data_IF_530159860651
#
_entry.id   IF_530159860651
#
_cell.length_a   1.000
_cell.length_b   1.000
_cell.length_c   1.000
_cell.angle_alpha   90.00
_cell.angle_beta   90.00
_cell.angle_gamma   90.00
#
_symmetry.space_group_name_H-M   'P 1'
#
loop_
_entity.id
_entity.type
_entity.pdbx_description
1 polymer ?
#
# COMPACT_ATOMS: atom_id res chain seq x y z
N UNK A 1 10.84 4.28 -0.77
CA UNK A 1 9.01 3.23 -1.02
C UNK A 1 8.56 2.75 0.27
N UNK A 2 9.01 2.43 1.16
CA UNK A 2 7.96 1.86 1.97
C UNK A 2 7.52 3.21 3.07
N UNK A 3 8.32 4.31 2.94
CA UNK A 3 8.09 5.17 4.03
C UNK A 3 6.75 6.14 3.09
N UNK A 4 6.67 6.16 1.73
CA UNK A 4 5.85 7.16 0.91
C UNK A 4 4.25 6.18 0.54
N UNK A 5 4.72 4.93 1.07
CA UNK A 5 3.38 3.74 1.51
C UNK A 5 2.59 4.12 2.39
N UNK A 6 3.48 4.04 3.77
CA UNK A 6 3.24 4.70 4.51
C UNK A 6 2.25 6.00 5.06
N UNK A 7 2.90 6.79 4.12
CA UNK A 7 2.06 8.15 3.58
C UNK A 7 0.61 8.42 3.27
N UNK A 8 0.20 7.07 2.13
CA UNK A 8 -0.15 7.08 1.28
C UNK A 8 -1.41 6.94 1.85
N UNK A 9 -1.42 5.86 2.72
CA UNK A 9 -2.48 4.82 3.58
C UNK A 9 -2.63 6.07 4.99
N UNK A 10 -1.60 6.93 5.44
CA UNK A 10 -2.13 7.74 6.62
C UNK A 10 -2.93 9.11 6.20
N UNK A 11 -3.16 9.29 4.98
CA UNK A 11 -3.90 9.96 4.22
C UNK A 11 -5.27 9.90 4.69
N UNK A 12 -5.84 8.83 5.48
CA UNK A 12 -7.23 8.47 5.95
C UNK A 12 -7.41 8.03 6.94
N UNK A 13 -7.27 9.08 8.19
CA UNK A 13 -7.60 9.58 8.98
C UNK A 13 -6.56 9.60 10.40
N UNK A 14 -6.31 10.81 11.31
CA UNK A 14 -6.31 10.94 12.15
C UNK A 14 -4.78 10.69 12.86
N UNK A 15 -3.71 11.00 13.34
CA UNK A 15 -2.31 11.44 13.49
C UNK A 15 -2.96 11.48 15.13
N UNK A 16 -2.73 10.38 15.97
CA UNK A 16 -2.32 10.95 17.38
C UNK A 16 -1.18 10.99 17.52
N UNK A 17 -0.24 11.81 17.69
CA UNK A 17 1.17 12.41 18.27
C UNK A 17 1.90 11.21 19.05
N UNK A 18 2.43 10.37 18.73
CA UNK A 18 3.14 9.53 19.72
C UNK A 18 3.75 10.32 20.45
N UNK A 19 3.34 11.06 21.30
CA UNK A 19 4.99 11.31 21.96
C UNK A 19 4.77 11.64 23.53
N UNK A 20 5.16 10.63 24.15
CA UNK A 20 5.12 10.49 25.65
C UNK A 20 4.24 9.40 26.41
N UNK A 21 4.85 8.20 26.62
CA UNK A 21 4.64 7.23 27.56
C UNK A 21 5.74 6.24 27.66
N UNK A 22 7.04 6.84 27.71
CA UNK A 22 7.83 6.26 28.72
C UNK A 22 8.31 6.59 30.20
N UNK A 23 7.18 6.06 30.81
CA UNK A 23 7.35 5.99 32.38
C UNK A 23 6.39 4.95 33.44
N UNK A 24 7.50 4.22 33.24
CA UNK A 24 7.50 3.02 34.47
C UNK A 24 6.00 2.54 34.88
N UNK A 25 5.74 1.35 34.99
CA UNK A 25 5.60 0.53 36.06
C UNK A 25 5.15 -0.95 35.55
N UNK A 26 5.75 -2.12 35.53
CA UNK A 26 5.64 -3.45 36.23
C UNK A 26 7.06 -4.41 35.24
N UNK A 27 7.45 -5.15 36.37
CA UNK A 27 8.27 -6.11 36.39
C UNK A 27 7.76 -7.51 35.63
N UNK A 28 8.53 -7.73 34.92
CA UNK A 28 8.81 -8.88 34.37
C UNK A 28 8.55 -9.11 33.11
N UNK A 29 8.32 -8.29 32.41
CA UNK A 29 7.93 -8.11 30.63
C UNK A 29 8.96 -8.45 29.96
N UNK A 30 9.59 -8.88 28.74
CA UNK A 30 10.63 -8.79 27.82
C UNK A 30 10.50 -7.57 27.19
N UNK A 31 11.63 -6.67 27.27
CA UNK A 31 11.43 -5.18 25.95
C UNK A 31 11.08 -6.10 24.83
N UNK A 32 11.30 -6.97 24.00
CA UNK A 32 11.05 -7.66 23.04
C UNK A 32 9.62 -7.81 22.56
N UNK A 33 8.87 -8.63 23.89
CA UNK A 33 7.73 -9.08 24.09
C UNK A 33 6.70 -7.49 24.20
N UNK A 34 6.98 -6.82 25.00
CA UNK A 34 6.78 -5.24 24.89
C UNK A 34 6.70 -4.71 23.43
N UNK A 35 7.71 -4.53 22.52
CA UNK A 35 7.95 -4.87 21.00
C UNK A 35 6.92 -4.97 20.40
N UNK A 36 6.71 -5.74 20.22
CA UNK A 36 5.67 -6.76 19.70
C UNK A 36 4.17 -6.77 19.89
N UNK A 37 3.89 -6.71 21.32
CA UNK A 37 2.67 -6.25 21.92
C UNK A 37 2.50 -4.81 21.49
N UNK A 38 3.48 -4.01 22.02
CA UNK A 38 2.70 -2.49 21.93
C UNK A 38 3.16 -1.33 20.80
N UNK A 39 3.62 -1.87 19.69
CA UNK A 39 4.21 -1.25 18.44
C UNK A 39 3.39 -1.61 17.32
N UNK A 40 2.46 -0.89 16.25
CA UNK A 40 1.90 -1.10 15.16
C UNK A 40 2.74 -1.10 13.97
N UNK A 41 3.20 -2.56 13.74
CA UNK A 41 4.04 -2.93 12.48
C UNK A 41 3.23 -3.39 11.49
N UNK A 42 3.15 -2.65 10.53
CA UNK A 42 2.96 -3.20 9.16
C UNK A 42 3.92 -3.76 8.38
N UNK A 43 3.28 -4.95 7.79
CA UNK A 43 4.15 -5.42 6.11
C UNK A 43 3.88 -5.57 5.28
N UNK A 44 4.54 -4.43 4.97
CA UNK A 44 5.05 -4.12 3.56
C UNK A 44 5.66 -5.44 2.46
N UNK A 45 4.96 -5.83 1.86
CA UNK A 45 5.98 -6.64 0.86
C UNK A 45 4.92 -6.57 -0.77
N UNK A 46 6.15 -7.06 -1.79
CA UNK A 46 5.69 -6.40 -3.31
C UNK A 46 5.39 -8.02 -3.85
N UNK A 47 4.12 -8.09 -4.39
CA UNK A 47 3.09 -8.87 -4.79
C UNK A 47 3.79 -9.32 -6.15
N UNK A 48 4.03 -10.30 -6.40
CA UNK A 48 4.34 -11.06 -7.91
C UNK A 48 3.13 -11.34 -8.82
N UNK A 49 3.10 -10.28 -9.56
CA UNK A 49 2.07 -10.20 -10.16
C UNK A 49 1.81 -11.61 -11.48
N UNK A 50 2.85 -12.47 -11.40
CA UNK A 50 2.85 -13.84 -12.07
C UNK A 50 2.42 -14.64 -11.15
N UNK A 51 2.11 -14.70 -9.98
CA UNK A 51 1.63 -16.16 -9.21
C UNK A 51 0.54 -16.08 -9.94
N UNK A 52 0.57 -17.63 -9.88
CA UNK A 52 -0.84 -18.28 -10.19
C UNK A 52 -1.59 -19.14 -8.95
N UNK A 53 -1.54 -18.73 -7.76
CA UNK A 53 -2.24 -19.32 -6.94
C UNK A 53 -2.88 -17.64 -6.22
N UNK A 54 -3.44 -17.75 -5.00
CA UNK A 54 -4.25 -17.02 -4.13
C UNK A 54 -3.35 -16.25 -3.70
N UNK A 55 -3.90 -14.79 -3.49
CA UNK A 55 -3.26 -13.95 -2.39
C UNK A 55 -3.14 -14.70 -0.93
N UNK A 56 -3.46 -14.96 -0.28
CA UNK A 56 -3.04 -16.16 0.75
C UNK A 56 -2.44 -17.24 0.50
N UNK A 57 -2.08 -17.84 -0.45
CA UNK A 57 -1.19 -18.87 -0.82
C UNK A 57 -0.18 -18.29 -0.87
N UNK A 58 0.19 -17.12 -1.40
CA UNK A 58 1.46 -16.15 -1.43
C UNK A 58 1.90 -15.68 -0.41
N UNK A 59 1.23 -15.33 0.37
CA UNK A 59 1.90 -14.58 1.66
C UNK A 59 2.31 -15.68 2.53
N UNK A 60 1.30 -17.09 2.66
CA UNK A 60 1.97 -18.35 3.08
C UNK A 60 3.37 -18.65 2.61
N UNK A 61 3.60 -19.06 1.27
CA UNK A 61 4.45 -19.11 0.92
C UNK A 61 5.72 -18.44 0.89
N UNK A 62 5.26 -17.25 1.19
CA UNK A 62 6.52 -15.81 1.33
C UNK A 62 6.52 -15.44 2.81
N UNK A 63 6.09 -15.78 3.85
CA UNK A 63 5.86 -15.75 5.05
C UNK A 63 7.66 -15.56 5.64
N UNK A 64 8.28 -15.97 5.82
CA UNK A 64 9.26 -16.15 6.20
C UNK A 64 9.99 -14.51 5.77
N UNK A 65 10.28 -14.27 4.43
CA UNK A 65 10.69 -13.11 3.72
C UNK A 65 9.68 -11.77 4.10
N UNK A 66 8.29 -12.26 4.32
CA UNK A 66 7.15 -11.00 4.76
C UNK A 66 8.11 -10.25 6.14
N UNK A 67 7.96 -11.36 6.83
CA UNK A 67 8.01 -11.12 8.21
C UNK A 67 9.79 -10.80 8.86
N UNK A 68 10.82 -11.36 7.64
CA UNK A 68 12.43 -10.73 7.81
C UNK A 68 12.75 -9.52 7.75
N UNK A 69 11.98 -9.03 6.27
CA UNK A 69 12.07 -7.64 5.66
C UNK A 69 11.45 -6.64 6.45
N UNK A 70 10.27 -6.78 7.24
CA UNK A 70 10.01 -6.31 7.81
C UNK A 70 10.06 -5.85 9.35
N UNK A 71 10.67 -6.98 10.06
CA UNK A 71 11.05 -6.79 11.22
C UNK A 71 12.54 -6.30 11.36
N UNK A 72 13.33 -6.74 10.57
CA UNK A 72 14.50 -6.08 10.41
C UNK A 72 14.55 -4.41 10.04
N UNK A 73 13.66 -4.00 9.78
CA UNK A 73 13.93 -2.12 9.61
C UNK A 73 13.83 -1.79 11.25
N UNK A 74 13.84 -3.03 12.53
CA UNK A 74 14.04 -2.16 13.59
C UNK A 74 14.46 -3.28 14.38
N UNK A 75 15.46 -2.62 14.97
CA UNK A 75 17.13 -3.04 16.01
C UNK A 75 16.32 -4.37 16.76
N UNK A 76 15.28 -4.20 17.71
CA UNK A 76 14.47 -5.13 18.24
C UNK A 76 14.09 -6.53 17.41
N UNK A 77 13.37 -5.99 16.62
CA UNK A 77 12.40 -6.73 15.15
C UNK A 77 13.60 -8.01 14.76
N UNK A 78 14.88 -7.32 14.72
CA UNK A 78 16.44 -8.32 14.10
C UNK A 78 16.64 -9.28 15.19
N UNK A 79 16.19 -8.77 16.66
CA UNK A 79 16.82 -9.57 17.21
C UNK A 79 15.62 -10.95 17.49
N UNK A 80 14.39 -10.60 17.80
CA UNK A 80 13.35 -11.42 17.54
C UNK A 80 12.98 -12.45 16.44
N UNK A 81 13.48 -11.87 15.67
CA UNK A 81 13.75 -12.61 14.10
C UNK A 81 14.68 -14.01 14.18
N UNK A 82 15.73 -13.27 14.87
CA UNK A 82 17.16 -14.46 15.42
C UNK A 82 16.75 -14.74 16.76
N UNK A 83 16.42 -14.86 17.29
CA UNK A 83 15.43 -15.46 18.47
C UNK A 83 14.33 -16.00 19.03
N UNK A 84 13.72 -16.02 18.33
CA UNK A 84 12.18 -16.70 18.61
C UNK A 84 11.88 -17.24 17.06
N UNK A 85 11.06 -18.13 17.32
CA UNK A 85 9.84 -19.27 16.52
C UNK A 85 8.82 -18.40 16.01
N UNK A 86 8.23 -18.60 14.96
CA UNK A 86 6.66 -18.24 14.51
C UNK A 86 5.76 -18.86 13.97
N UNK A 87 4.79 -19.40 14.23
CA UNK A 87 3.72 -19.94 13.75
C UNK A 87 2.50 -18.99 12.79
N UNK A 88 2.07 -19.50 11.33
CA UNK A 88 1.08 -19.20 11.12
C UNK A 88 0.13 -19.42 11.77
N UNK A 89 -0.92 -18.64 12.02
CA UNK A 89 -2.38 -18.23 12.64
C UNK A 89 -3.37 -18.75 11.58
N UNK A 90 -3.48 -17.57 11.25
CA UNK A 90 -4.11 -16.82 9.87
C UNK A 90 -4.44 -16.61 9.13
N UNK A 91 -4.63 -15.77 7.93
CA UNK A 91 -5.02 -14.49 7.04
C UNK A 91 -5.86 -13.95 6.49
N UNK A 92 -6.48 -13.17 6.81
CA UNK A 92 -7.81 -12.84 6.51
C UNK A 92 -7.76 -11.57 6.15
N UNK A 93 -8.85 -11.07 5.21
CA UNK A 93 -8.52 -9.42 4.83
C UNK A 93 -6.78 -8.66 5.25
N UNK A 94 -6.49 -9.16 4.58
CA UNK A 94 -4.81 -9.00 4.74
C UNK A 94 -4.45 -8.70 6.00
N UNK A 95 -4.63 -8.85 6.92
CA UNK A 95 -4.40 -9.47 8.25
C UNK A 95 -3.81 -10.83 8.67
N UNK A 96 -2.51 -10.63 9.12
CA UNK A 96 -1.35 -11.80 9.14
C UNK A 96 -1.66 -12.01 10.69
N UNK A 97 -1.99 -13.07 11.08
CA UNK A 97 -1.90 -13.37 12.80
C UNK A 97 -0.64 -14.44 12.73
N UNK A 98 0.45 -14.24 13.54
CA UNK A 98 1.07 -15.04 13.98
C UNK A 98 1.74 -15.24 15.35
N UNK A 99 2.26 -16.55 15.87
CA UNK A 99 2.12 -17.02 17.29
C UNK A 99 3.80 -16.82 17.73
N UNK A 100 4.27 -16.08 18.34
CA UNK A 100 5.73 -16.31 18.40
C UNK A 100 6.45 -16.95 19.90
N UNK A 101 7.27 -17.33 19.58
CA UNK A 101 7.96 -18.00 21.00
C UNK A 101 9.37 -18.46 20.97
N UNK A 102 9.85 -18.36 22.21
CA UNK A 102 11.30 -18.75 22.06
C UNK A 102 11.69 -19.66 21.42
N UNK A 103 12.80 -19.96 20.58
CA UNK A 103 13.63 -20.75 20.47
C UNK A 103 13.55 -21.71 21.40
N UNK A 104 14.40 -23.17 21.12
CA UNK A 104 15.18 -23.55 22.30
C UNK A 104 16.16 -22.86 22.93
N UNK A 105 16.03 -23.02 24.49
CA UNK A 105 17.74 -22.86 24.96
C UNK A 105 17.66 -21.14 24.66
N UNK A 106 16.98 -20.25 24.00
CA UNK A 106 17.17 -18.82 23.67
C UNK A 106 15.97 -18.11 24.68
N UNK A 107 15.92 -16.58 25.51
CA UNK A 107 14.97 -16.32 26.22
C UNK A 107 14.81 -14.69 25.74
N UNK A 108 14.18 -14.91 24.49
CA UNK A 108 13.87 -13.13 23.71
C UNK A 108 12.41 -12.74 24.59
N UNK A 109 11.68 -13.35 24.50
CA UNK A 109 9.60 -12.74 24.77
C UNK A 109 9.67 -13.26 25.98
N UNK A 110 9.89 -14.50 26.43
CA UNK A 110 9.49 -15.42 27.72
C UNK A 110 8.64 -15.98 28.29
N UNK A 111 7.47 -15.62 27.44
CA UNK A 111 6.18 -16.33 27.30
C UNK A 111 5.61 -16.06 25.39
N UNK A 112 4.80 -17.09 25.12
CA UNK A 112 4.41 -16.82 23.75
C UNK A 112 3.73 -15.96 23.64
N UNK A 113 3.58 -14.88 22.23
CA UNK A 113 2.63 -13.57 22.15
C UNK A 113 2.02 -14.21 20.58
N UNK A 114 0.69 -14.15 20.61
CA UNK A 114 0.29 -13.66 19.33
C UNK A 114 -0.37 -12.53 18.82
N UNK A 115 0.33 -12.48 17.53
CA UNK A 115 0.12 -10.90 17.29
C UNK A 115 -0.19 -10.94 15.79
N UNK A 116 -1.51 -10.20 15.22
CA UNK A 116 -2.10 -9.60 14.50
C UNK A 116 -1.39 -8.66 13.56
N UNK A 117 -1.03 -8.12 12.38
CA UNK A 117 -0.11 -7.53 11.46
C UNK A 117 -1.15 -7.18 10.44
N UNK A 118 -1.27 -5.94 9.86
CA UNK A 118 -1.81 -5.37 8.34
C UNK A 118 -0.89 -5.52 7.82
N UNK A 119 -1.13 -6.12 6.60
CA UNK A 119 -0.24 -6.55 5.29
C UNK A 119 -0.38 -5.99 4.74
N UNK A 120 0.44 -5.51 4.15
CA UNK A 120 0.78 -3.87 2.82
C UNK A 120 1.04 -4.81 1.26
N UNK A 121 0.70 -5.76 0.80
CA UNK A 121 0.80 -6.43 -0.92
C UNK A 121 0.93 -5.33 -2.12
N UNK A 122 1.44 -4.88 -2.65
CA UNK A 122 2.09 -4.14 -3.75
C UNK A 122 2.80 -4.29 -4.97
N UNK A 123 2.19 -3.90 -5.78
CA UNK A 123 2.90 -4.00 -7.46
C UNK A 123 3.13 -3.01 -8.05
N UNK A 124 3.91 -2.10 -7.84
CA UNK A 124 3.22 -0.91 -9.26
C UNK A 124 4.46 -0.68 -10.54
N UNK A 125 5.04 -2.31 -10.82
CA UNK A 125 6.06 -1.86 -11.81
C UNK A 125 5.66 -1.79 -13.24
N UNK A 126 4.80 -1.62 -13.31
CA UNK A 126 3.65 -1.60 -14.63
C UNK A 126 3.15 -0.03 -14.84
N UNK A 127 3.41 1.20 -14.09
CA UNK A 127 2.81 2.29 -14.13
C UNK A 127 3.06 2.81 -15.08
N UNK A 128 3.79 2.84 -15.69
CA UNK A 128 4.34 3.18 -17.43
C UNK A 128 3.55 2.65 -18.69
N UNK A 129 3.28 1.75 -18.48
CA UNK A 129 2.22 0.59 -19.19
C UNK A 129 0.53 0.75 -18.95
N UNK A 130 0.29 1.67 -17.24
CA UNK A 130 -0.97 2.71 -17.38
C UNK A 130 -1.16 3.48 -18.50
N UNK A 131 0.17 4.28 -18.24
CA UNK A 131 0.28 5.30 -19.18
C UNK A 131 -0.04 5.07 -20.56
N UNK A 132 0.69 4.25 -21.30
CA UNK A 132 0.82 3.76 -22.37
C UNK A 132 -1.04 3.93 -23.17
N UNK A 133 -1.62 2.77 -22.05
CA UNK A 133 -2.79 2.31 -22.24
C UNK A 133 -3.60 3.34 -22.31
N UNK A 134 -3.61 4.23 -21.56
CA UNK A 134 -4.12 5.73 -21.28
C UNK A 134 -3.99 6.47 -22.86
N UNK A 135 -2.84 6.73 -23.42
CA UNK A 135 -2.79 7.06 -24.51
C UNK A 135 -3.42 6.54 -25.45
N UNK A 136 -3.32 5.25 -25.79
CA UNK A 136 -3.64 4.56 -26.89
C UNK A 136 -5.64 4.55 -27.11
N UNK A 137 -6.03 4.16 -26.09
CA UNK A 137 -7.26 3.73 -25.98
C UNK A 137 -8.38 4.75 -25.21
N UNK A 138 -7.98 6.00 -25.38
CA UNK A 138 -8.94 7.03 -25.44
C UNK A 138 -8.44 8.52 -24.93
N UNK A 139 -9.04 9.12 -26.61
CA UNK A 139 -8.83 10.60 -26.90
C UNK A 139 -10.02 11.33 -26.37
N UNK A 140 -9.45 11.98 -24.66
CA UNK A 140 -10.93 12.48 -24.14
C UNK A 140 -10.85 13.74 -24.45
N UNK A 141 -12.35 13.85 -25.10
CA UNK A 141 -12.84 14.80 -26.23
C UNK A 141 -13.71 15.65 -25.00
N UNK A 142 -12.98 16.53 -24.56
CA UNK A 142 -14.06 17.61 -23.28
C UNK A 142 -14.58 18.30 -24.15
N UNK A 143 -16.19 18.30 -23.58
CA UNK A 143 -17.84 19.33 -23.84
C UNK A 143 -17.54 20.36 -23.81
N UNK A 144 -17.35 21.44 -24.79
CA UNK A 144 -17.24 23.06 -25.07
C UNK A 144 -17.51 23.81 -23.59
N UNK A 145 -18.53 23.38 -23.09
CA UNK A 145 -19.29 24.24 -22.25
C UNK A 145 -18.11 23.92 -20.59
N UNK A 146 -17.40 22.95 -20.73
CA UNK A 146 -16.31 22.66 -19.76
C UNK A 146 -15.64 23.73 -19.53
N UNK A 147 -15.34 24.20 -18.79
CA UNK A 147 -14.45 25.48 -18.62
C UNK A 147 -12.91 25.52 -17.11
N UNK A 148 -13.76 24.94 -16.45
CA UNK A 148 -12.87 24.82 -15.06
C UNK A 148 -12.37 23.45 -15.11
N UNK A 149 -11.21 23.49 -13.70
CA UNK A 149 -10.63 21.69 -13.31
C UNK A 149 -11.57 20.95 -12.62
N UNK A 150 -12.05 21.28 -11.67
CA UNK A 150 -13.20 20.79 -10.96
C UNK A 150 -14.34 19.98 -12.34
N UNK A 151 -14.95 20.76 -13.31
CA UNK A 151 -15.60 20.33 -14.32
C UNK A 151 -15.39 19.22 -15.42
N UNK A 152 -14.07 19.26 -15.37
CA UNK A 152 -13.02 18.37 -16.07
C UNK A 152 -12.70 17.49 -15.33
N UNK A 153 -12.51 17.30 -13.94
CA UNK A 153 -12.48 15.84 -12.84
C UNK A 153 -13.49 15.11 -13.23
N UNK A 154 -14.71 15.90 -12.65
CA UNK A 154 -16.03 15.27 -13.14
C UNK A 154 -16.48 14.67 -14.14
N UNK A 155 -16.06 15.34 -14.63
CA UNK A 155 -16.25 14.47 -16.43
C UNK A 155 -15.34 13.43 -16.68
N UNK A 156 -14.15 13.41 -16.58
CA UNK A 156 -12.94 11.99 -16.35
C UNK A 156 -13.67 11.42 -15.22
N UNK A 157 -14.04 11.17 -14.15
CA UNK A 157 -14.66 10.70 -13.58
C UNK A 157 -16.03 9.77 -14.20
N UNK A 158 -16.80 10.87 -14.34
CA UNK A 158 -17.85 10.05 -14.95
C UNK A 158 -17.62 8.59 -16.44
N UNK A 159 -16.37 9.36 -17.18
CA UNK A 159 -16.44 9.03 -18.22
C UNK A 159 -15.08 7.66 -18.42
N UNK A 160 -14.21 7.63 -17.51
CA UNK A 160 -12.98 7.23 -17.50
C UNK A 160 -12.60 6.06 -16.35
N UNK A 161 -13.52 6.96 -15.23
CA UNK A 161 -12.30 5.70 -14.19
C UNK A 161 -12.98 4.49 -14.02
N UNK A 162 -13.79 3.84 -14.82
CA UNK A 162 -14.10 2.29 -14.78
C UNK A 162 -12.72 2.07 -15.77
N UNK A 163 -12.85 2.33 -16.94
CA UNK A 163 -11.64 1.42 -17.80
C UNK A 163 -9.82 2.15 -16.91
N UNK A 164 -9.98 3.41 -16.21
CA UNK A 164 -8.55 3.69 -15.56
C UNK A 164 -8.34 2.42 -14.09
N UNK A 165 -9.68 2.56 -13.75
CA UNK A 165 -10.22 1.29 -12.21
C UNK A 165 -9.01 -0.10 -12.85
N UNK A 166 -10.03 -0.35 -14.53
CA UNK A 166 -9.37 -1.66 -14.98
C UNK A 166 -8.21 -1.83 -15.39
N UNK A 167 -7.78 -0.92 -16.27
CA UNK A 167 -6.30 -0.79 -16.80
C UNK A 167 -5.26 -0.81 -15.42
N UNK A 168 -5.41 -0.39 -14.51
CA UNK A 168 -5.16 -0.36 -13.08
C UNK A 168 -4.41 -1.68 -12.47
N UNK A 169 -5.94 -2.64 -12.54
CA UNK A 169 -6.26 -3.54 -11.90
C UNK A 169 -5.69 -5.00 -12.85
N UNK A 170 -5.61 -4.45 -14.26
CA UNK A 170 -4.97 -5.57 -15.16
C UNK A 170 -3.29 -5.66 -14.81
N UNK A 171 -2.41 -4.59 -14.12
CA UNK A 171 -0.75 -4.22 -14.61
C UNK A 171 -0.80 -3.83 -12.81
N UNK A 172 -1.44 -3.49 -12.27
CA UNK A 172 -1.08 -3.30 -10.79
C UNK A 172 -1.55 -3.77 -9.53
N UNK A 173 -1.14 -3.96 -8.68
CA UNK A 173 -1.64 -4.51 -7.65
C UNK A 173 -1.12 -3.24 -5.94
N UNK A 174 -2.65 -3.75 -5.31
CA UNK A 174 -2.94 -3.09 -4.07
C UNK A 174 -3.83 -3.67 -3.18
N UNK A 175 -3.46 -4.33 -2.05
CA UNK A 175 -4.33 -5.42 -1.66
C UNK A 175 -5.52 -5.32 -1.55
N UNK A 176 -5.82 -6.02 -3.37
CA UNK A 176 -7.06 -6.29 -3.75
C UNK A 176 -7.67 -5.16 -4.51
N UNK A 177 -7.57 -4.02 -3.83
CA UNK A 177 -7.84 -2.15 -4.57
C UNK A 177 -8.17 -2.67 -6.00
N UNK A 178 -9.74 -1.62 -6.21
CA UNK A 178 -10.06 -1.57 -7.49
C UNK A 178 -10.39 -0.50 -7.71
N UNK A 179 -10.62 0.98 -6.78
CA UNK A 179 -10.85 1.97 -6.84
C UNK A 179 -9.57 2.77 -7.32
N UNK A 180 -8.56 2.71 -8.09
CA UNK A 180 -7.41 3.37 -8.43
C UNK A 180 -7.69 4.77 -8.50
N UNK A 181 -8.91 5.31 -9.54
CA UNK A 181 -9.21 6.54 -9.96
C UNK A 181 -9.10 7.87 -8.74
N UNK A 182 -9.71 7.28 -7.67
CA UNK A 182 -9.66 7.94 -6.61
C UNK A 182 -7.68 8.59 -5.90
N UNK A 183 -7.29 8.14 -6.24
CA UNK A 183 -5.42 8.03 -5.85
C UNK A 183 -5.18 8.84 -7.04
N UNK A 184 -5.58 9.40 -7.93
CA UNK A 184 -5.28 10.68 -9.03
C UNK A 184 -5.40 12.09 -8.23
N UNK A 185 -4.65 12.34 -8.17
CA UNK A 185 -4.66 13.98 -8.03
C UNK A 185 -4.03 14.95 -9.08
N UNK A 186 -5.19 15.49 -9.50
CA UNK A 186 -5.38 16.52 -10.50
C UNK A 186 -4.66 17.82 -10.18
N UNK A 187 -3.40 18.57 -10.69
CA UNK A 187 -3.16 19.76 -10.12
C UNK A 187 -2.67 20.32 -11.39
N UNK A 188 -2.99 20.33 -12.90
CA UNK A 188 -1.94 21.17 -13.77
C UNK A 188 -2.51 20.47 -15.20
N UNK A 189 -2.71 21.57 -16.27
CA UNK A 189 -2.97 21.10 -17.88
C UNK A 189 -1.55 22.13 -18.43
N UNK A 190 -0.64 21.42 -19.35
CA UNK A 190 0.61 21.85 -19.85
C UNK A 190 0.20 22.38 -21.11
N UNK A 191 1.09 22.86 -21.17
CA UNK A 191 1.23 23.50 -22.65
C UNK A 191 1.05 23.09 -23.89
N UNK A 192 1.27 21.83 -23.54
CA UNK A 192 0.45 20.38 -24.80
C UNK A 192 -0.77 20.13 -24.85
N UNK A 193 -1.68 20.46 -23.91
CA UNK A 193 -2.73 20.53 -23.54
C UNK A 193 -3.46 18.97 -22.80
N UNK A 194 -2.51 18.54 -21.78
CA UNK A 194 -2.26 17.52 -21.17
C UNK A 194 -2.47 17.84 -19.60
N UNK A 195 -3.70 17.28 -19.17
CA UNK A 195 -4.13 17.10 -18.20
C UNK A 195 -3.01 16.17 -16.68
N UNK A 196 -1.99 16.63 -16.15
CA UNK A 196 -1.30 16.21 -14.90
C UNK A 196 -1.97 16.03 -13.82
N UNK A 197 -1.71 14.22 -13.14
CA UNK A 197 -2.30 13.99 -12.18
C UNK A 197 -1.12 12.94 -11.13
N UNK A 198 -1.16 13.41 -10.12
CA UNK A 198 0.00 12.42 -9.24
C UNK A 198 -0.73 11.48 -8.99
N UNK A 199 0.04 10.45 -8.91
CA UNK A 199 -0.83 8.97 -9.01
C UNK A 199 -0.27 7.88 -7.75
N UNK A 200 -0.69 7.32 -6.66
CA UNK A 200 0.15 6.71 -5.86
C UNK A 200 1.37 7.56 -5.42
N UNK A 201 1.44 9.29 -4.91
CA UNK A 201 2.34 9.78 -4.26
C UNK A 201 3.59 10.23 -5.36
N UNK A 202 3.66 9.35 -6.06
CA UNK A 202 5.11 9.52 -6.81
C UNK A 202 5.12 9.24 -8.45
N UNK A 203 3.69 8.83 -8.98
CA UNK A 203 3.89 8.89 -10.37
C UNK A 203 3.40 10.03 -11.18
N UNK A 204 3.80 10.60 -11.97
CA UNK A 204 3.14 11.58 -12.79
C UNK A 204 2.01 10.77 -14.14
N UNK A 205 0.99 10.58 -14.36
CA UNK A 205 0.05 10.10 -15.23
C UNK A 205 -0.60 11.74 -16.00
N UNK A 206 -0.27 11.35 -17.36
CA UNK A 206 -0.68 12.38 -18.58
C UNK A 206 -2.18 12.20 -19.20
N UNK A 207 -3.30 12.89 -18.87
CA UNK A 207 -4.04 12.76 -19.77
C UNK A 207 -4.49 13.99 -21.08
N UNK A 208 -4.30 13.52 -21.81
CA UNK A 208 -4.64 14.34 -23.18
C UNK A 208 -5.89 14.85 -23.29
N UNK A 209 -5.99 15.98 -23.18
CA UNK A 209 -7.16 17.15 -23.78
C UNK A 209 -7.87 17.38 -25.10
N UNK A 210 -8.48 16.62 -25.90
CA UNK A 210 -9.18 17.54 -27.06
C UNK A 210 -10.56 18.61 -27.03
N UNK A 211 -10.65 19.71 -27.03
CA UNK A 211 -11.85 20.03 -27.28
C UNK A 211 -12.39 20.09 -28.32
N UNK A 212 -13.81 19.61 -28.26
CA UNK A 212 -14.81 19.57 -29.40
C UNK A 212 -15.24 21.02 -29.87
N UNK A 213 -14.49 21.20 -30.96
CA UNK A 213 -14.70 22.25 -31.82
C UNK A 213 -16.29 22.49 -32.46
N UNK A 214 -16.96 23.26 -31.97
CA UNK A 214 -18.34 23.39 -32.02
C UNK A 214 -17.94 23.68 -33.47
N UNK A 215 -18.89 22.80 -34.68
CA UNK A 215 -19.50 23.08 -36.19
C UNK A 215 -20.07 24.31 -36.43
#
# INVERSE_FOLDING_TARGET
MKKWLKMLFGLKINIHPLNELYKYTESSLSKHRLFLRDNEIDLYFKYDMNYQGTVEEFVISNLDLIIKNNLHDYELGKVIYSLANYEFVSYEDFKLTLKFSDKENRYCLGKSITKTFDVFLYNYDNVTKIQEEILRSNKIILPSDIKYMDGIVDYLESTFKESFNKACSDKIFLNNEKDFFDYLNFYEIDDNGNLKAQFLGSNTIYFPLYQDIPQ
#
